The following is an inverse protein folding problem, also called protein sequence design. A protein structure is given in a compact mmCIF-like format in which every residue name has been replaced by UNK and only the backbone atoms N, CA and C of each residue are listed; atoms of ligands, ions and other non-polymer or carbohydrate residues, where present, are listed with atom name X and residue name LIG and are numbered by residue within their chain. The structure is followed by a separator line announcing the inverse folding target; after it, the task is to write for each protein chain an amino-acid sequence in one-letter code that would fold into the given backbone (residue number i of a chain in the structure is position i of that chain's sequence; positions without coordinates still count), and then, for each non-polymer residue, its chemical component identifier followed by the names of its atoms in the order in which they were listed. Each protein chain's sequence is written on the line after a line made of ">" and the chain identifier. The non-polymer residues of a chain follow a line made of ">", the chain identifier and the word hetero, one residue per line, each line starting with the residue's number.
data_IF_508506158116
#
_entry.id   IF_508506158116
#
_cell.length_a   1.000
_cell.length_b   1.000
_cell.length_c   1.000
_cell.angle_alpha   90.00
_cell.angle_beta   90.00
_cell.angle_gamma   90.00
#
_symmetry.space_group_name_H-M   'P 1'
#
loop_
_entity.id
_entity.type
_entity.pdbx_description
1 polymer ?
#
# COMPACT_ATOMS: atom_id res chain seq x y z
N UNK A 1 -8.36 12.45 -3.12
CA UNK A 1 -8.75 11.50 -3.76
C UNK A 1 -10.43 11.33 -3.36
N UNK A 2 -11.57 11.22 -4.36
CA UNK A 2 -12.97 10.96 -4.09
C UNK A 2 -13.17 9.77 -4.44
N UNK A 3 -14.19 9.55 -3.35
CA UNK A 3 -14.44 7.40 -3.19
C UNK A 3 -16.10 7.97 -2.99
N UNK A 4 -16.90 7.15 -4.14
CA UNK A 4 -18.35 7.12 -3.83
C UNK A 4 -18.39 5.90 -3.07
N UNK A 5 -19.19 6.31 -1.89
CA UNK A 5 -19.63 5.73 -0.96
C UNK A 5 -20.03 4.09 -1.03
N UNK A 6 -21.14 3.97 -2.04
CA UNK A 6 -21.20 2.37 -2.83
C UNK A 6 -20.21 1.59 -2.97
N UNK A 7 -18.73 2.01 -3.64
CA UNK A 7 -17.74 2.02 -3.34
C UNK A 7 -17.05 1.11 -2.01
N UNK A 8 -17.28 2.14 -0.96
CA UNK A 8 -16.95 2.05 0.31
C UNK A 8 -17.73 0.14 0.63
N UNK A 9 -18.58 0.60 0.85
CA UNK A 9 -19.26 -0.57 1.23
C UNK A 9 -18.87 -1.54 0.34
N UNK A 10 -19.17 -2.08 -0.75
CA UNK A 10 -18.64 -3.01 -1.53
C UNK A 10 -17.16 -3.06 -1.17
N UNK A 11 -16.08 -2.46 -1.46
CA UNK A 11 -14.52 -2.71 -1.40
C UNK A 11 -13.89 -2.54 -0.06
N UNK A 12 -14.92 -1.68 0.97
CA UNK A 12 -14.10 -1.70 2.22
C UNK A 12 -13.18 -0.35 2.41
N UNK A 13 -12.87 0.38 3.35
CA UNK A 13 -11.99 1.20 3.63
C UNK A 13 -10.51 0.84 3.31
N UNK A 14 -9.61 2.10 3.28
CA UNK A 14 -8.14 1.78 3.58
C UNK A 14 -7.78 0.51 4.60
N UNK A 15 -6.91 -0.36 4.02
CA UNK A 15 -6.92 -1.87 5.12
C UNK A 15 -5.28 -1.33 5.80
N UNK A 16 -5.99 -1.09 6.85
CA UNK A 16 -5.12 -0.89 8.04
C UNK A 16 -3.94 -2.06 8.37
N UNK A 17 -3.47 -2.82 8.02
CA UNK A 17 -2.74 -3.37 7.64
C UNK A 17 -1.29 -2.99 7.25
N UNK A 18 -1.45 -1.35 6.23
CA UNK A 18 -0.59 -0.70 5.50
C UNK A 18 -0.51 0.75 6.29
N UNK A 19 0.37 0.65 7.54
CA UNK A 19 0.63 1.59 8.16
C UNK A 19 1.05 2.90 7.00
N UNK A 20 1.85 3.19 6.29
CA UNK A 20 2.15 4.18 5.20
C UNK A 20 2.98 3.22 3.90
N UNK A 21 2.54 3.84 3.33
CA UNK A 21 2.51 3.52 1.55
C UNK A 21 1.40 3.01 1.19
N UNK A 22 1.18 2.56 0.04
CA UNK A 22 0.37 1.40 -0.64
C UNK A 22 -0.99 1.24 -0.27
N UNK A 23 -1.64 1.95 0.57
CA UNK A 23 -2.73 1.77 1.13
C UNK A 23 -3.64 2.85 -0.04
N UNK A 24 -3.43 3.20 -1.07
CA UNK A 24 -3.85 3.94 -2.07
C UNK A 24 -4.10 2.74 -3.11
N UNK A 25 -3.01 2.35 -3.65
CA UNK A 25 -2.43 1.27 -4.50
C UNK A 25 -3.46 -0.04 -4.14
N UNK A 26 -3.61 -0.42 -3.10
CA UNK A 26 -4.29 -1.86 -2.51
C UNK A 26 -5.89 -1.18 -2.86
N UNK A 27 -6.42 0.12 -2.62
CA UNK A 27 -7.67 0.41 -2.78
C UNK A 27 -8.29 0.56 -4.09
N UNK A 28 -6.96 0.69 -4.53
CA UNK A 28 -7.44 1.08 -6.07
C UNK A 28 -7.47 -0.66 -7.46
N UNK A 29 -6.25 -1.30 -6.32
CA UNK A 29 -6.73 -2.84 -7.02
C UNK A 29 -7.51 -3.42 -6.76
N UNK A 30 -8.34 -3.53 -5.13
CA UNK A 30 -9.41 -3.72 -4.68
C UNK A 30 -10.71 -3.24 -5.79
N UNK A 31 -11.07 -2.26 -5.90
CA UNK A 31 -11.75 -1.06 -6.85
C UNK A 31 -11.46 -2.00 -8.40
N UNK A 32 -10.96 -1.96 -8.92
CA UNK A 32 -10.35 -2.83 -10.60
C UNK A 32 -10.64 -4.72 -10.20
N UNK A 33 -10.51 -4.91 -9.02
CA UNK A 33 -11.17 -6.76 -9.05
C UNK A 33 -12.41 -6.33 -8.92
N UNK A 34 -13.27 -5.69 -8.21
CA UNK A 34 -14.62 -5.47 -8.07
C UNK A 34 -15.27 -4.66 -9.12
N UNK A 35 -14.52 -4.15 -10.51
CA UNK A 35 -14.73 -3.81 -11.87
C UNK A 35 -15.77 -2.07 -11.61
N UNK A 36 -14.89 -1.82 -10.89
CA UNK A 36 -15.10 -0.17 -10.58
C UNK A 36 -14.09 0.78 -11.53
N UNK A 37 -14.39 1.39 -12.03
CA UNK A 37 -13.86 2.50 -12.74
C UNK A 37 -13.18 3.90 -11.40
N UNK A 38 -11.78 3.31 -12.08
CA UNK A 38 -10.92 4.48 -11.73
C UNK A 38 -10.55 5.91 -12.71
N UNK A 39 -10.96 7.42 -12.16
CA UNK A 39 -11.09 7.85 -13.39
C UNK A 39 -9.62 9.22 -12.46
N UNK A 40 -9.13 10.18 -13.36
CA UNK A 40 -8.91 11.45 -13.19
C UNK A 40 -9.37 12.75 -13.46
N UNK A 41 -9.27 13.15 -12.61
CA UNK A 41 -10.01 14.57 -12.41
C UNK A 41 -9.13 15.69 -13.40
N UNK A 42 -8.88 15.79 -14.19
CA UNK A 42 -7.62 16.28 -15.02
C UNK A 42 -7.84 18.35 -14.52
N UNK A 43 -8.78 18.46 -14.40
CA UNK A 43 -8.99 20.14 -13.97
C UNK A 43 -8.70 20.23 -12.44
N UNK A 44 -8.67 19.12 -11.46
CA UNK A 44 -8.52 19.18 -10.14
C UNK A 44 -6.85 19.21 -9.90
N UNK A 45 -6.81 20.30 -9.25
CA UNK A 45 -5.42 20.70 -8.73
C UNK A 45 -5.25 20.55 -7.31
N UNK A 46 -3.83 19.91 -7.05
CA UNK A 46 -3.85 19.50 -5.24
C UNK A 46 -2.74 20.07 -5.18
N UNK A 47 -2.04 21.21 -4.04
CA UNK A 47 -0.58 21.45 -4.03
C UNK A 47 -0.47 19.95 -2.56
N UNK A 48 0.56 19.28 -2.95
CA UNK A 48 0.45 18.40 -2.30
C UNK A 48 2.20 18.72 -1.58
N UNK A 49 2.14 18.73 -0.25
CA UNK A 49 3.64 18.61 0.47
C UNK A 49 4.35 17.90 0.18
N UNK A 50 5.05 16.90 -0.59
CA UNK A 50 5.74 15.82 -0.50
C UNK A 50 6.38 15.55 0.89
N UNK A 51 6.76 14.61 1.66
CA UNK A 51 7.65 14.57 2.39
C UNK A 51 7.59 15.35 3.75
N UNK A 52 6.35 15.94 3.80
CA UNK A 52 6.50 16.81 4.85
C UNK A 52 6.93 15.53 6.35
N UNK A 53 6.03 15.23 6.31
CA UNK A 53 6.08 14.18 7.59
C UNK A 53 7.02 13.08 7.65
N UNK A 54 7.76 12.47 6.44
CA UNK A 54 8.72 11.81 6.55
C UNK A 54 10.47 12.34 6.46
N UNK A 55 10.25 13.44 5.38
CA UNK A 55 11.55 14.13 5.20
C UNK A 55 11.80 15.52 5.87
N UNK A 56 10.90 15.88 6.56
CA UNK A 56 11.71 17.00 7.25
C UNK A 56 12.47 17.72 7.56
N UNK A 57 13.02 18.49 6.41
CA UNK A 57 15.04 18.79 6.28
C UNK A 57 15.49 18.02 5.34
N UNK A 58 15.25 17.27 4.70
CA UNK A 58 16.29 16.22 4.11
C UNK A 58 16.47 16.21 2.69
N UNK A 59 16.76 16.12 1.51
CA UNK A 59 17.00 16.38 0.47
C UNK A 59 17.20 14.23 0.05
N UNK A 60 17.25 13.72 1.15
CA UNK A 60 17.36 11.62 0.56
C UNK A 60 16.40 11.34 1.94
N UNK A 61 15.89 10.47 1.59
CA UNK A 61 14.76 9.20 1.52
C UNK A 61 15.48 9.04 2.72
N UNK A 62 14.73 9.00 4.02
CA UNK A 62 15.03 8.52 5.50
C UNK A 62 15.16 6.70 5.29
N UNK A 63 16.23 5.92 6.42
CA UNK A 63 16.09 4.51 6.11
C UNK A 63 14.60 3.93 6.56
N UNK A 64 13.83 4.86 7.45
CA UNK A 64 12.97 4.70 8.18
C UNK A 64 11.23 4.48 6.97
N UNK A 65 11.72 5.89 6.13
CA UNK A 65 10.75 6.10 5.10
C UNK A 65 10.87 4.76 3.95
N UNK A 66 12.39 4.44 3.72
CA UNK A 66 12.71 3.45 3.04
C UNK A 66 12.26 1.72 3.61
N UNK A 67 12.51 1.47 4.95
CA UNK A 67 11.86 0.36 5.78
C UNK A 67 10.61 0.45 5.42
N UNK A 68 9.37 1.64 5.51
CA UNK A 68 7.90 1.45 5.44
C UNK A 68 7.62 1.38 4.10
N UNK A 69 8.12 1.91 3.28
CA UNK A 69 8.00 1.37 1.47
C UNK A 69 8.39 -0.13 1.11
N UNK A 70 9.42 -0.40 1.53
CA UNK A 70 9.74 -2.28 1.55
C UNK A 70 8.75 -2.88 2.43
N UNK A 71 8.23 -2.39 3.39
CA UNK A 71 7.65 -3.10 4.30
C UNK A 71 6.21 -3.02 3.12
N UNK A 72 5.55 -2.23 2.69
CA UNK A 72 4.48 -1.87 2.25
C UNK A 72 4.56 -2.77 1.11
N UNK A 73 5.44 -2.56 0.31
CA UNK A 73 5.11 -3.38 -0.78
C UNK A 73 5.24 -4.59 -0.61
N UNK A 74 6.05 -5.29 0.43
CA UNK A 74 5.80 -6.50 0.68
C UNK A 74 4.59 -7.13 1.23
N UNK A 75 3.82 -6.38 1.55
CA UNK A 75 2.71 -6.68 2.44
C UNK A 75 1.76 -6.74 1.01
N UNK A 76 1.97 -5.92 0.04
CA UNK A 76 0.94 -5.68 -1.17
C UNK A 76 1.09 -6.91 -2.02
N UNK A 77 2.39 -7.48 -1.76
CA UNK A 77 2.63 -8.91 -2.88
C UNK A 77 2.15 -9.86 -2.33
N UNK A 78 2.44 -10.27 -1.18
CA UNK A 78 1.93 -11.27 -0.16
C UNK A 78 0.26 -11.13 -0.86
N UNK A 79 -0.90 -9.92 -0.32
CA UNK A 79 -1.79 -9.98 -0.36
C UNK A 79 -2.37 -10.42 -1.86
N UNK A 80 -1.93 -10.12 -2.82
CA UNK A 80 -2.39 -9.80 -4.03
C UNK A 80 -1.50 -10.61 -5.07
N UNK A 81 -0.55 -11.18 -5.10
CA UNK A 81 0.34 -11.60 -6.04
C UNK A 81 0.05 -12.89 -6.29
N UNK A 82 -0.78 -14.19 -5.23
CA UNK A 82 -0.80 -15.34 -5.20
C UNK A 82 0.67 -16.14 -5.66
N UNK A 83 0.13 -16.93 -6.90
CA UNK A 83 1.36 -17.66 -7.34
C UNK A 83 3.03 -16.68 -8.19
N UNK A 84 2.15 -15.79 -8.16
CA UNK A 84 3.12 -14.80 -9.14
C UNK A 84 4.57 -14.57 -8.44
N UNK A 85 4.02 -14.60 -6.61
CA UNK A 85 5.41 -14.40 -5.78
C UNK A 85 6.58 -15.28 -6.50
N UNK A 86 6.37 -16.00 -6.70
CA UNK A 86 7.70 -16.88 -7.52
C UNK A 86 8.32 -16.23 -8.22
N UNK A 87 7.78 -15.14 -8.86
CA UNK A 87 8.83 -14.23 -10.21
C UNK A 87 8.89 -12.84 -9.17
N UNK A 88 7.40 -12.37 -8.57
CA UNK A 88 7.08 -10.78 -8.53
C UNK A 88 8.77 -10.86 -7.38
N UNK A 89 8.80 -11.94 -6.07
CA UNK A 89 9.41 -11.64 -5.15
C UNK A 89 11.28 -11.46 -5.97
N UNK A 90 11.68 -12.27 -6.05
CA UNK A 90 13.15 -12.71 -7.06
C UNK A 90 13.11 -10.97 -7.70
N UNK A 91 12.27 -10.54 -8.65
CA UNK A 91 12.29 -9.14 -9.37
C UNK A 91 12.18 -8.12 -8.35
N UNK A 92 11.95 -8.39 -7.00
CA UNK A 92 11.81 -7.15 -5.98
C UNK A 92 12.87 -7.38 -5.37
N UNK A 93 13.97 -8.27 -5.41
CA UNK A 93 14.74 -8.82 -3.99
C UNK A 93 15.77 -7.72 -5.04
N UNK A 94 16.37 -7.86 -6.43
CA UNK A 94 16.77 -7.64 -7.52
C UNK A 94 17.00 -6.28 -7.27
N UNK A 95 15.87 -5.87 -7.92
CA UNK A 95 15.72 -4.45 -7.92
C UNK A 95 15.92 -3.93 -7.12
N UNK A 96 15.94 -4.04 -5.74
CA UNK A 96 15.96 -3.31 -4.85
C UNK A 96 17.84 -3.21 -4.08
N UNK A 97 18.74 -4.75 -4.47
CA UNK A 97 19.73 -4.71 -4.87
C UNK A 97 20.05 -3.32 -5.76
N UNK A 98 20.15 -4.23 -6.60
CA UNK A 98 20.83 -3.00 -8.20
C UNK A 98 20.87 -0.84 -7.80
N UNK A 99 19.38 -0.69 -6.71
CA UNK A 99 19.12 0.44 -6.57
C UNK A 99 19.83 1.19 -5.32
N UNK A 100 20.37 0.03 -4.39
CA UNK A 100 21.06 -0.13 -3.48
C UNK A 100 22.54 0.00 -4.12
N UNK A 101 23.21 -0.97 -4.32
CA UNK A 101 24.55 -0.71 -5.22
C UNK A 101 24.78 0.50 -6.02
N UNK A 102 23.28 1.12 -7.17
CA UNK A 102 23.37 2.29 -7.58
C UNK A 102 24.12 3.74 -6.76
N UNK A 103 23.13 3.68 -5.67
CA UNK A 103 22.90 4.88 -4.33
C UNK A 103 24.39 4.58 -3.40
N UNK A 104 25.35 3.75 -3.47
CA UNK A 104 26.38 3.55 -2.66
C UNK A 104 25.93 2.59 -1.52
N UNK A 105 24.72 2.09 -1.40
CA UNK A 105 23.63 2.13 -0.13
C UNK A 105 23.82 0.55 0.46
N UNK A 106 24.59 -0.64 0.24
CA UNK A 106 24.94 -1.67 0.45
C UNK A 106 24.70 -2.09 1.86
N UNK A 107 25.50 -1.28 2.51
CA UNK A 107 25.21 -1.76 4.17
C UNK A 107 23.21 -1.60 4.13
N UNK A 108 22.26 -0.59 3.89
CA UNK A 108 21.44 -0.48 4.33
C UNK A 108 20.21 -1.77 3.64
N UNK A 109 20.51 -2.59 2.68
CA UNK A 109 20.21 -4.70 2.26
C UNK A 109 19.73 -4.64 3.25
N UNK A 110 20.79 -5.08 3.66
CA UNK A 110 20.11 -6.73 5.27
C UNK A 110 18.59 -5.97 5.90
N UNK A 111 18.55 -4.66 6.07
CA UNK A 111 17.64 -4.18 7.08
C UNK A 111 16.62 -4.00 5.68
N UNK A 112 16.74 -3.62 4.64
CA UNK A 112 15.77 -3.30 3.72
C UNK A 112 15.08 -5.11 3.64
N UNK A 113 15.87 -5.73 3.11
CA UNK A 113 15.07 -7.18 2.66
C UNK A 113 14.41 -7.76 4.15
N UNK A 114 14.81 -7.58 5.15
CA UNK A 114 14.37 -8.37 6.50
C UNK A 114 12.80 -7.19 6.63
N UNK A 115 12.60 -6.05 5.92
CA UNK A 115 11.66 -5.29 6.29
C UNK A 115 10.77 -5.78 5.26
N UNK A 116 11.23 -6.19 4.03
CA UNK A 116 10.14 -6.51 2.70
C UNK A 116 9.79 -8.07 3.46
N UNK A 117 10.52 -9.12 4.27
CA UNK A 117 10.47 -9.97 4.07
C UNK A 117 8.94 -10.35 4.90
N UNK A 118 8.97 -9.42 5.88
CA UNK A 118 8.33 -8.85 7.38
C UNK A 118 6.76 -8.82 6.65
N UNK A 119 7.07 -7.99 5.80
CA UNK A 119 5.80 -7.30 4.86
C UNK A 119 5.05 -8.64 3.79
N UNK A 120 5.96 -9.33 3.75
CA UNK A 120 5.29 -10.23 2.34
C UNK A 120 4.16 -11.19 3.39
N UNK A 121 5.38 -11.70 4.54
CA UNK A 121 4.66 -12.56 5.77
C UNK A 121 3.37 -11.91 6.00
N UNK A 122 3.00 -10.54 6.41
CA UNK A 122 1.59 -9.59 7.01
C UNK A 122 0.46 -9.61 5.62
N UNK A 123 1.19 -9.32 4.77
CA UNK A 123 0.63 -9.94 3.46
C UNK A 123 0.09 -10.72 3.09
N UNK A 124 0.52 -12.17 3.65
CA UNK A 124 0.13 -13.67 3.43
C UNK A 124 -0.68 -14.13 4.24
N UNK A 125 -0.44 -13.41 5.47
CA UNK A 125 -1.59 -13.17 6.46
C UNK A 125 -3.18 -12.83 6.29
N UNK A 126 -3.13 -11.30 5.94
CA UNK A 126 -3.99 -10.64 5.74
C UNK A 126 -4.75 -10.93 4.54
N UNK A 127 -4.40 -11.88 3.58
CA UNK A 127 -4.83 -12.61 1.93
C UNK A 127 -5.93 -13.21 2.87
N UNK A 128 -5.45 -14.52 3.94
CA UNK A 128 -6.46 -15.43 4.40
C UNK A 128 -7.47 -15.10 5.30
N UNK A 129 -7.52 -13.67 5.19
CA UNK A 129 -8.69 -13.18 6.61
C UNK A 129 -9.82 -11.89 6.00
N UNK A 130 -9.15 -11.88 4.34
CA UNK A 130 -10.51 -11.49 3.90
C UNK A 130 -11.67 -12.25 3.93
N UNK A 131 -12.71 -12.23 4.40
CA UNK A 131 -14.05 -12.64 4.53
C UNK A 131 -14.42 -11.06 4.61
N UNK A 132 -15.63 -10.81 3.99
CA UNK A 132 -16.02 -10.08 3.66
C UNK A 132 -16.35 -8.88 4.39
N UNK A 133 -15.82 -7.78 4.61
CA UNK A 133 -15.88 -6.70 5.53
C UNK A 133 -17.40 -6.15 5.83
N UNK A 134 -18.48 -6.44 4.77
CA UNK A 134 -19.42 -6.21 4.51
C UNK A 134 -20.39 -5.31 5.56
N UNK A 135 -19.98 -6.18 6.95
CA UNK A 135 -21.12 -6.00 7.75
C UNK A 135 -21.06 -4.93 9.44
N UNK A 136 -19.69 -3.95 8.79
CA UNK A 136 -19.45 -2.79 9.68
C UNK A 136 -20.04 -1.72 9.59
N UNK A 137 -20.40 -1.28 8.57
CA UNK A 137 -20.63 0.14 7.76
C UNK A 137 -22.03 0.04 8.42
N UNK A 138 -23.24 -1.10 8.19
CA UNK A 138 -24.48 -0.82 8.43
C UNK A 138 -24.93 -0.02 9.50
N UNK A 139 -24.27 -0.49 10.93
CA UNK A 139 -24.06 -0.04 12.34
C UNK A 139 -24.15 1.47 12.92
N UNK A 140 -23.11 2.36 12.28
CA UNK A 140 -22.90 3.41 12.65
C UNK A 140 -23.53 4.76 12.17
N UNK A 141 -24.13 4.89 10.85
CA UNK A 141 -24.15 5.63 9.94
C UNK A 141 -25.90 6.10 10.02
N UNK A 142 -26.36 6.55 11.44
CA UNK A 142 -27.99 7.16 11.33
C UNK A 142 -28.16 8.27 10.70
N UNK A 143 -28.76 8.04 9.61
CA UNK A 143 -30.02 8.97 8.62
C UNK A 143 -29.78 10.13 9.28
N UNK A 144 -29.19 11.48 9.08
CA UNK A 144 -29.95 12.48 10.17
C UNK A 144 -30.98 12.87 9.20
N UNK A 145 -32.20 13.51 9.96
CA UNK A 145 -33.54 13.49 8.94
C UNK A 145 -33.48 14.40 8.80
N UNK A 146 -34.02 14.98 7.93
CA UNK A 146 -34.67 16.00 6.65
C UNK A 146 -34.82 17.05 7.30
#
# INVERSE_FOLDING_TARGET
>A
MLLRRGFLEDAGLLDEVFFFYMEDTDLCFRAKQRSWRIAVAEESVVYHKVGATINAGSRTRSLDADRAHVRSNGIFLGKHSGAALLVAVPLNLAGMALMRMKRRQLRRLPSLVSEFMRGLYLGLRARRSIAPQAHRLSSGFSRPAR
#
